data_IF_087435605561
#
_entry.id   IF_087435605561
#
_cell.length_a   1.000
_cell.length_b   1.000
_cell.length_c   1.000
_cell.angle_alpha   90.00
_cell.angle_beta   90.00
_cell.angle_gamma   90.00
#
_symmetry.space_group_name_H-M   'P 1'
#
loop_
_entity.id
_entity.type
_entity.pdbx_description
1 polymer ?
#
# COMPACT_ATOMS: atom_id res chain seq x y z
N UNK A 1 -8.87 -30.66 -69.06
CA UNK A 1 -9.21 -30.69 -67.84
C UNK A 1 -8.36 -29.76 -66.98
N UNK A 2 -8.77 -28.69 -66.77
CA UNK A 2 -7.70 -27.76 -65.82
C UNK A 2 -8.36 -28.33 -64.12
N UNK A 3 -7.24 -29.14 -64.09
CA UNK A 3 -7.54 -29.39 -62.33
C UNK A 3 -7.58 -28.04 -61.67
N UNK A 4 -8.47 -28.01 -61.12
CA UNK A 4 -8.41 -26.79 -60.28
C UNK A 4 -7.27 -25.96 -59.42
N UNK A 5 -6.41 -24.94 -59.23
CA UNK A 5 -5.68 -24.41 -58.77
C UNK A 5 -6.55 -23.67 -57.19
N UNK A 6 -7.66 -23.36 -57.94
CA UNK A 6 -8.59 -22.49 -56.63
C UNK A 6 -8.71 -22.85 -55.41
N UNK A 7 -9.13 -24.60 -55.48
CA UNK A 7 -9.29 -24.82 -54.25
C UNK A 7 -7.34 -25.37 -53.43
N UNK A 8 -7.12 -25.31 -54.02
CA UNK A 8 -5.16 -25.11 -53.43
C UNK A 8 -5.15 -23.92 -52.48
N UNK A 9 -4.95 -22.99 -53.41
CA UNK A 9 -4.95 -21.22 -52.65
C UNK A 9 -6.18 -20.94 -51.64
N UNK A 10 -7.36 -21.82 -51.64
CA UNK A 10 -8.29 -21.42 -50.34
C UNK A 10 -7.79 -21.66 -49.22
N UNK A 11 -7.57 -23.46 -49.88
CA UNK A 11 -6.82 -23.79 -48.14
C UNK A 11 -5.62 -23.65 -47.66
N UNK A 12 -4.66 -22.70 -48.64
CA UNK A 12 -3.13 -22.37 -48.34
C UNK A 12 -4.12 -20.72 -47.44
N UNK A 13 -4.68 -20.23 -47.85
CA UNK A 13 -5.05 -19.11 -47.55
C UNK A 13 -6.13 -19.50 -46.05
N UNK A 14 -6.34 -20.38 -45.78
CA UNK A 14 -7.21 -20.65 -44.61
C UNK A 14 -6.06 -21.39 -43.27
N UNK A 15 -5.33 -22.27 -43.96
CA UNK A 15 -4.23 -22.11 -43.03
C UNK A 15 -3.41 -20.90 -42.82
N UNK A 16 -3.27 -20.12 -43.65
CA UNK A 16 -2.59 -18.98 -43.33
C UNK A 16 -3.55 -18.26 -42.23
N UNK A 17 -4.63 -18.36 -42.13
CA UNK A 17 -5.43 -17.62 -41.62
C UNK A 17 -5.76 -17.83 -39.81
N UNK A 18 -5.56 -19.58 -39.80
CA UNK A 18 -5.60 -20.17 -38.55
C UNK A 18 -4.25 -20.09 -37.86
N UNK A 19 -2.79 -20.41 -38.84
CA UNK A 19 -1.78 -19.59 -38.02
C UNK A 19 -1.50 -18.58 -37.61
N UNK A 20 -2.55 -17.31 -38.22
CA UNK A 20 -2.51 -16.16 -37.44
C UNK A 20 -3.17 -16.08 -36.70
N UNK A 21 -4.44 -16.34 -36.57
CA UNK A 21 -5.06 -16.88 -35.66
C UNK A 21 -4.35 -17.38 -33.95
N UNK A 22 -3.93 -18.73 -34.24
CA UNK A 22 -3.03 -19.15 -33.24
C UNK A 22 -1.59 -18.40 -33.02
N UNK A 23 -1.34 -17.52 -33.63
CA UNK A 23 -0.30 -16.91 -33.22
C UNK A 23 -0.52 -15.93 -32.48
N UNK A 24 -2.00 -15.42 -32.20
CA UNK A 24 -2.67 -14.01 -32.28
C UNK A 24 -3.02 -14.51 -30.50
N UNK A 25 -3.82 -15.59 -30.64
CA UNK A 25 -3.91 -16.35 -29.21
C UNK A 25 -2.59 -16.29 -28.08
N UNK A 26 -1.53 -16.96 -29.12
CA UNK A 26 -0.54 -17.10 -28.29
C UNK A 26 0.26 -16.01 -27.89
N UNK A 27 -0.07 -14.55 -28.52
CA UNK A 27 0.29 -13.34 -28.11
C UNK A 27 -0.89 -12.96 -26.81
N UNK A 28 -2.15 -12.93 -27.21
CA UNK A 28 -2.50 -12.61 -25.81
C UNK A 28 -2.13 -13.56 -24.49
N UNK A 29 -2.06 -14.58 -24.41
CA UNK A 29 -1.80 -15.54 -23.44
C UNK A 29 -0.40 -14.86 -22.60
N UNK A 30 0.67 -14.50 -23.47
CA UNK A 30 1.39 -14.20 -23.10
C UNK A 30 1.70 -12.75 -22.73
N UNK A 31 0.53 -11.91 -23.09
CA UNK A 31 0.19 -10.74 -22.72
C UNK A 31 -0.15 -10.94 -21.31
N UNK A 32 -1.24 -11.79 -21.21
CA UNK A 32 -2.29 -12.02 -19.60
C UNK A 32 -1.44 -12.58 -18.86
N UNK A 33 -0.18 -13.27 -19.14
CA UNK A 33 0.67 -13.74 -17.84
C UNK A 33 1.47 -12.50 -17.58
N UNK A 34 2.01 -11.46 -18.33
CA UNK A 34 2.83 -10.96 -18.20
C UNK A 34 2.39 -9.73 -17.36
N UNK A 35 1.00 -9.53 -17.53
CA UNK A 35 -0.04 -8.78 -17.06
C UNK A 35 0.02 -8.89 -15.37
N UNK A 36 -0.46 -10.41 -15.25
CA UNK A 36 -0.62 -11.23 -13.87
C UNK A 36 0.81 -11.22 -13.18
N UNK A 37 1.48 -11.87 -14.00
CA UNK A 37 2.97 -11.64 -12.93
C UNK A 37 3.58 -10.01 -12.51
N UNK A 38 3.09 -9.27 -13.15
CA UNK A 38 3.19 -7.66 -12.69
C UNK A 38 2.12 -7.50 -11.47
N UNK A 39 1.45 -8.47 -11.18
CA UNK A 39 0.41 -8.04 -9.70
C UNK A 39 0.81 -8.69 -8.96
N UNK A 40 1.99 -9.53 -8.70
CA UNK A 40 2.61 -10.66 -7.48
C UNK A 40 2.99 -9.12 -6.74
N UNK A 41 2.81 -9.26 -5.80
CA UNK A 41 3.22 -8.41 -4.28
C UNK A 41 2.38 -6.80 -4.44
N UNK A 42 1.74 -6.78 -5.54
CA UNK A 42 0.29 -5.53 -5.40
C UNK A 42 -0.63 -5.79 -4.92
N UNK A 43 -0.82 -4.50 -3.83
CA UNK A 43 -2.16 -4.56 -3.42
C UNK A 43 -3.10 -4.56 -4.54
N UNK A 44 -4.58 -5.02 -4.18
CA UNK A 44 -5.83 -5.50 -4.83
C UNK A 44 -6.86 -5.07 -4.49
N UNK A 45 -7.76 -4.45 -4.81
CA UNK A 45 -9.49 -4.85 -5.11
C UNK A 45 -9.66 -5.62 -6.18
N UNK A 46 -10.39 -6.53 -5.32
CA UNK A 46 -10.98 -7.86 -6.20
C UNK A 46 -12.74 -7.48 -6.27
N UNK A 47 -13.57 -7.30 -7.17
CA UNK A 47 -14.85 -7.27 -6.95
C UNK A 47 -15.24 -8.74 -7.86
N UNK A 48 -15.99 -9.42 -7.43
CA UNK A 48 -17.07 -10.61 -7.89
C UNK A 48 -18.30 -10.20 -7.59
N UNK A 49 -18.91 -10.97 -8.93
CA UNK A 49 -20.87 -10.46 -8.64
C UNK A 49 -20.92 -11.66 -8.60
N UNK A 50 -21.73 -12.39 -8.14
CA UNK A 50 -22.37 -13.77 -7.92
C UNK A 50 -23.63 -13.90 -8.96
N UNK A 51 -24.21 -15.15 -9.02
CA UNK A 51 -25.07 -15.41 -10.09
C UNK A 51 -26.62 -14.56 -10.06
N UNK A 52 -26.41 -14.46 -8.51
CA UNK A 52 -27.77 -13.67 -7.84
C UNK A 52 -27.52 -12.38 -8.11
N UNK A 53 -26.64 -11.72 -8.57
CA UNK A 53 -26.16 -10.27 -8.89
C UNK A 53 -25.40 -9.33 -7.78
N UNK A 54 -25.23 -9.85 -6.28
CA UNK A 54 -24.85 -9.53 -5.18
C UNK A 54 -22.95 -9.13 -5.73
N UNK A 55 -22.93 -7.86 -5.78
CA UNK A 55 -21.23 -7.75 -5.58
C UNK A 55 -20.34 -7.62 -3.92
N UNK A 56 -19.55 -8.42 -3.98
CA UNK A 56 -18.94 -8.54 -3.23
C UNK A 56 -17.58 -8.15 -3.56
N UNK A 57 -16.79 -7.21 -2.42
CA UNK A 57 -15.37 -6.81 -2.51
C UNK A 57 -14.27 -7.18 -1.91
N UNK A 58 -13.41 -7.90 -2.05
CA UNK A 58 -12.30 -8.65 -1.74
C UNK A 58 -11.22 -7.60 -1.45
N UNK A 59 -10.15 -7.29 -0.53
CA UNK A 59 -8.73 -7.10 -0.92
C UNK A 59 -7.63 -7.42 0.25
N UNK A 60 -6.20 -7.48 -0.68
CA UNK A 60 -5.22 -8.03 -0.03
C UNK A 60 -3.78 -7.68 -0.82
N UNK A 61 -3.08 -8.52 -0.75
CA UNK A 61 -1.89 -8.63 -1.53
C UNK A 61 -2.30 -9.79 -2.45
N UNK A 62 -1.40 -9.77 -4.02
CA UNK A 62 -1.58 -10.66 -4.85
C UNK A 62 -0.14 -11.60 -4.17
N UNK A 63 -0.19 -12.69 -3.51
CA UNK A 63 0.68 -13.86 -3.06
C UNK A 63 1.46 -14.46 -4.46
N UNK A 64 0.90 -14.68 -5.46
CA UNK A 64 1.23 -15.88 -6.71
C UNK A 64 0.16 -15.31 -7.66
N UNK A 65 0.61 -15.88 -8.95
CA UNK A 65 0.16 -16.20 -10.15
C UNK A 65 -0.21 -17.22 -10.47
N UNK A 66 -1.18 -18.03 -10.63
CA UNK A 66 -1.75 -19.73 -11.38
C UNK A 66 -2.48 -19.73 -12.27
N UNK A 67 -1.74 -20.24 -13.16
CA UNK A 67 -2.86 -20.80 -14.84
C UNK A 67 -3.41 -22.05 -14.34
N UNK A 68 -4.85 -21.85 -14.26
CA UNK A 68 -5.68 -22.96 -14.34
C UNK A 68 -6.87 -22.83 -15.35
N UNK A 69 -6.84 -23.88 -16.20
CA UNK A 69 -7.78 -23.89 -17.13
C UNK A 69 -7.69 -23.19 -18.64
N UNK A 70 -5.99 -22.83 -18.28
CA UNK A 70 -5.78 -21.93 -19.30
C UNK A 70 -5.85 -20.17 -19.47
N UNK A 71 -6.58 -20.01 -18.50
CA UNK A 71 -6.80 -18.74 -17.84
C UNK A 71 -5.33 -18.52 -16.41
N UNK A 72 -4.91 -17.07 -16.80
CA UNK A 72 -4.32 -16.78 -15.59
C UNK A 72 -5.12 -16.15 -14.64
N UNK A 73 -5.08 -16.70 -13.33
CA UNK A 73 -5.70 -16.36 -12.19
C UNK A 73 -4.54 -16.06 -10.49
N UNK A 74 -4.94 -15.10 -10.45
CA UNK A 74 -4.11 -14.32 -8.88
C UNK A 74 -5.07 -15.11 -7.65
N UNK A 75 -4.11 -15.27 -6.43
CA UNK A 75 -4.31 -15.78 -5.32
C UNK A 75 -4.11 -14.42 -4.42
N UNK A 76 -5.11 -14.10 -3.78
CA UNK A 76 -5.56 -13.07 -2.68
C UNK A 76 -6.25 -14.09 -1.45
N UNK A 77 -5.50 -13.89 -0.30
CA UNK A 77 -5.79 -14.78 1.08
C UNK A 77 -6.18 -15.61 0.63
N UNK A 78 -5.12 -16.51 -0.03
CA UNK A 78 -5.65 -17.75 -0.26
C UNK A 78 -6.78 -18.48 -1.49
N UNK A 79 -7.18 -17.48 -1.96
CA UNK A 79 -8.32 -17.80 -2.96
C UNK A 79 -7.96 -17.10 -4.39
N UNK A 80 -8.11 -17.73 -5.35
CA UNK A 80 -8.03 -17.72 -6.70
C UNK A 80 -8.68 -16.66 -7.22
N UNK A 81 -8.67 -16.08 -7.59
CA UNK A 81 -9.49 -15.03 -8.29
C UNK A 81 -8.99 -14.52 -10.11
N UNK A 82 -10.14 -14.22 -10.93
CA UNK A 82 -9.57 -14.11 -12.27
C UNK A 82 -8.54 -12.53 -12.43
N UNK A 83 -8.09 -12.44 -13.76
CA UNK A 83 -8.04 -10.76 -13.82
C UNK A 83 -8.63 -10.39 -14.14
N UNK A 84 -9.94 -10.33 -14.50
CA UNK A 84 -10.69 -9.27 -15.08
C UNK A 84 -11.75 -8.83 -13.66
N UNK A 85 -11.49 -9.51 -12.56
CA UNK A 85 -12.20 -9.41 -11.23
C UNK A 85 -11.25 -8.37 -10.30
N UNK A 86 -10.35 -7.99 -11.11
CA UNK A 86 -9.09 -7.26 -10.71
C UNK A 86 -9.76 -5.77 -10.53
N UNK A 87 -10.40 -4.85 -10.07
CA UNK A 87 -11.07 -4.05 -9.85
C UNK A 87 -10.07 -2.62 -9.74
N UNK A 88 -9.24 -2.88 -8.69
CA UNK A 88 -8.28 -1.88 -8.68
C UNK A 88 -6.63 -2.33 -7.81
N UNK A 89 -6.05 -1.66 -8.27
CA UNK A 89 -4.21 -2.45 -8.10
C UNK A 89 -3.48 -0.56 -7.35
N UNK A 90 -3.25 -1.16 -6.24
CA UNK A 90 -2.04 -0.12 -5.67
C UNK A 90 -0.76 -0.68 -4.93
N UNK A 91 0.02 0.43 -5.10
CA UNK A 91 1.52 -0.04 -4.94
C UNK A 91 1.36 -0.31 -3.20
N UNK A 92 2.40 -1.43 -2.62
CA UNK A 92 2.44 -1.45 -1.43
C UNK A 92 3.36 0.11 -0.39
N UNK A 93 3.79 0.84 -1.10
CA UNK A 93 4.34 1.90 -0.88
C UNK A 93 3.20 2.75 -0.62
N UNK A 94 2.23 2.68 -1.11
CA UNK A 94 0.75 3.54 -1.22
C UNK A 94 -0.05 3.13 0.01
N UNK A 95 -0.14 1.95 -0.06
CA UNK A 95 -0.84 0.98 1.17
C UNK A 95 -0.01 0.98 2.35
N UNK A 96 1.09 1.12 2.60
CA UNK A 96 1.67 1.36 3.32
C UNK A 96 1.97 3.02 4.48
N UNK A 97 1.79 3.52 3.28
CA UNK A 97 1.81 5.37 3.67
C UNK A 97 0.12 5.35 4.27
N UNK A 98 -0.55 5.36 3.76
CA UNK A 98 -2.20 5.44 3.97
C UNK A 98 -2.30 4.68 5.15
N UNK A 99 -1.52 3.68 5.53
CA UNK A 99 -2.16 3.00 6.81
C UNK A 99 -1.01 3.54 7.81
N UNK A 100 -0.12 4.15 7.98
CA UNK A 100 0.95 5.07 8.76
C UNK A 100 0.32 6.32 9.20
N UNK A 101 -0.46 6.52 7.77
CA UNK A 101 -1.24 8.25 8.22
C UNK A 101 -2.47 8.00 8.37
N UNK A 102 -3.43 6.81 8.74
CA UNK A 102 -4.16 6.44 9.65
C UNK A 102 -3.92 6.17 10.70
N UNK A 103 -2.94 5.50 11.21
CA UNK A 103 -2.45 5.48 12.01
C UNK A 103 -2.02 6.53 12.87
N UNK A 104 -1.49 7.12 12.88
CA UNK A 104 -1.05 8.75 13.06
C UNK A 104 -2.13 9.85 13.47
N UNK A 105 -3.08 9.77 12.77
CA UNK A 105 -4.72 10.48 12.92
C UNK A 105 -5.17 9.84 14.03
N UNK A 106 -5.24 8.75 14.48
CA UNK A 106 -6.07 7.98 15.36
C UNK A 106 -5.43 8.20 16.79
N UNK A 107 -3.91 8.47 16.60
CA UNK A 107 -3.53 8.83 18.31
C UNK A 107 -3.08 10.64 18.12
N UNK A 108 -3.29 10.90 17.37
CA UNK A 108 -3.99 13.01 17.26
C UNK A 108 -4.80 13.12 17.42
N UNK A 109 -6.06 12.18 17.22
CA UNK A 109 -7.45 11.58 17.45
C UNK A 109 -7.48 11.58 19.17
N UNK A 110 -6.71 11.18 19.97
CA UNK A 110 -7.03 10.72 21.13
C UNK A 110 -6.14 11.59 22.15
N UNK A 111 -5.25 12.70 21.57
CA UNK A 111 -5.23 13.97 22.62
C UNK A 111 -6.06 14.70 22.66
N UNK A 112 -6.15 15.44 23.72
CA UNK A 112 -6.81 16.55 24.07
C UNK A 112 -7.22 17.79 23.27
N UNK A 113 -7.86 18.70 22.70
CA UNK A 113 -7.42 19.97 22.16
C UNK A 113 -6.21 20.68 23.43
N UNK A 114 -5.57 21.26 21.81
CA UNK A 114 -4.32 21.70 22.23
C UNK A 114 -4.93 22.89 23.85
N UNK A 115 -5.92 23.31 23.68
CA UNK A 115 -6.30 24.30 25.02
C UNK A 115 -6.59 23.60 25.84
N UNK A 116 -6.51 22.33 26.18
CA UNK A 116 -6.84 21.62 27.32
C UNK A 116 -5.49 20.48 27.49
N UNK A 117 -4.91 20.51 27.05
CA UNK A 117 -2.90 19.78 26.97
C UNK A 117 -2.58 20.40 28.40
N UNK A 118 -2.02 19.66 28.99
CA UNK A 118 -1.34 19.49 30.20
C UNK A 118 0.00 18.88 30.33
N UNK A 119 0.84 19.11 31.46
CA UNK A 119 2.16 18.43 31.34
C UNK A 119 2.13 17.04 31.24
N UNK A 120 0.97 16.40 31.60
CA UNK A 120 0.75 15.01 31.78
C UNK A 120 0.67 14.56 30.31
N UNK A 121 0.27 15.16 29.52
CA UNK A 121 0.17 14.47 28.26
C UNK A 121 1.58 14.53 27.38
N UNK A 122 2.55 14.92 28.15
CA UNK A 122 3.97 15.23 27.52
C UNK A 122 4.46 14.36 26.79
N UNK A 123 3.94 12.68 27.76
CA UNK A 123 4.79 11.65 26.68
C UNK A 123 4.35 11.21 25.65
N UNK A 124 3.40 11.23 25.61
CA UNK A 124 1.81 11.07 24.42
C UNK A 124 2.24 12.16 23.31
N UNK A 125 2.53 13.30 24.00
CA UNK A 125 3.21 14.30 22.38
C UNK A 125 4.20 14.18 22.00
N UNK A 126 4.88 13.70 22.73
CA UNK A 126 6.73 13.27 22.34
C UNK A 126 6.95 11.72 21.64
N UNK A 127 5.88 10.81 22.24
CA UNK A 127 5.98 9.88 21.36
C UNK A 127 5.28 10.04 19.88
N UNK A 128 4.12 11.13 19.91
CA UNK A 128 3.36 11.71 18.65
C UNK A 128 4.60 12.09 17.79
N UNK A 129 5.38 13.07 18.27
CA UNK A 129 6.72 13.71 17.24
C UNK A 129 7.67 12.42 16.69
N UNK A 130 7.85 11.56 17.86
CA UNK A 130 8.42 10.72 17.34
C UNK A 130 8.45 10.09 16.24
N UNK A 131 7.07 9.46 16.42
CA UNK A 131 6.22 8.52 15.02
C UNK A 131 6.63 9.54 13.96
N UNK A 132 5.72 11.04 13.71
CA UNK A 132 5.96 11.61 12.47
C UNK A 132 7.29 12.00 12.59
N UNK A 133 8.30 12.08 12.67
CA UNK A 133 9.59 12.58 12.38
C UNK A 133 9.99 11.35 11.93
N UNK A 134 9.49 10.07 11.86
CA UNK A 134 10.37 8.90 11.74
C UNK A 134 9.51 7.96 10.34
N UNK A 135 8.57 9.15 9.72
CA UNK A 135 7.84 9.14 8.92
C UNK A 135 8.43 9.86 7.53
N UNK A 136 8.90 9.45 6.53
CA UNK A 136 9.36 9.55 5.07
C UNK A 136 8.51 10.83 4.46
N UNK A 137 8.99 11.52 3.77
CA UNK A 137 8.23 13.03 3.36
C UNK A 137 6.69 11.94 2.24
N UNK A 138 6.93 11.07 1.50
CA UNK A 138 5.74 10.76 0.66
C UNK A 138 4.86 10.17 2.02
N UNK A 139 5.28 9.25 3.31
CA UNK A 139 3.91 9.50 4.20
C UNK A 139 3.33 10.24 4.70
N UNK A 140 4.58 11.70 5.02
CA UNK A 140 3.71 12.63 5.67
C UNK A 140 2.67 12.99 4.67
N UNK A 141 3.45 13.16 3.64
CA UNK A 141 2.09 14.15 2.68
C UNK A 141 0.88 13.07 2.25
N UNK A 142 0.48 11.98 3.26
CA UNK A 142 -1.06 11.35 3.23
C UNK A 142 -1.44 11.55 4.03
N UNK A 143 -1.17 12.00 5.18
CA UNK A 143 -1.91 12.96 6.18
C UNK A 143 -2.61 14.30 6.44
N UNK A 144 -3.52 13.92 6.64
CA UNK A 144 -4.72 15.21 6.02
C UNK A 144 -4.37 16.28 6.79
N UNK A 145 -4.97 17.47 6.23
CA UNK A 145 -4.82 18.42 6.88
C UNK A 145 -5.11 19.09 7.75
N UNK A 146 -6.14 18.64 8.63
CA UNK A 146 -6.70 18.73 9.77
C UNK A 146 -5.71 18.17 10.91
N UNK A 147 -5.79 16.71 10.90
CA UNK A 147 -4.74 15.82 11.43
C UNK A 147 -3.33 16.80 11.68
N UNK A 148 -2.78 17.54 10.72
CA UNK A 148 -1.77 17.92 10.62
C UNK A 148 -1.72 19.39 11.13
N UNK A 149 -2.44 20.01 11.42
CA UNK A 149 -2.95 21.62 12.00
C UNK A 149 -3.19 21.06 13.33
N UNK A 150 -3.94 20.05 13.57
CA UNK A 150 -4.09 19.86 15.20
C UNK A 150 -2.66 19.02 15.94
N UNK A 151 -1.80 18.60 15.15
CA UNK A 151 -0.42 18.24 15.54
C UNK A 151 0.15 19.19 15.99
N UNK A 152 0.49 20.47 14.49
CA UNK A 152 1.07 21.31 14.87
C UNK A 152 0.97 22.36 16.19
N UNK A 153 -0.21 22.52 16.54
CA UNK A 153 -1.24 22.81 17.69
C UNK A 153 -0.88 22.74 19.13
N UNK A 154 -0.81 21.33 18.93
CA UNK A 154 -0.37 20.08 20.26
C UNK A 154 1.36 20.51 20.53
N UNK A 155 1.83 20.84 19.41
CA UNK A 155 3.28 20.82 19.61
C UNK A 155 4.07 22.00 19.70
N UNK A 156 3.06 23.28 19.59
CA UNK A 156 2.95 24.31 19.89
C UNK A 156 2.94 24.66 20.96
N UNK A 157 1.38 24.38 22.08
CA UNK A 157 1.20 24.31 23.33
C UNK A 157 2.10 23.46 24.02
N UNK A 158 2.64 22.59 23.53
CA UNK A 158 3.45 21.47 24.33
C UNK A 158 4.88 22.29 24.93
N UNK A 159 5.31 23.25 23.71
CA UNK A 159 6.23 24.26 23.90
C UNK A 159 6.37 25.20 24.78
N UNK A 160 5.17 25.83 25.05
CA UNK A 160 4.55 26.89 26.02
C UNK A 160 4.75 26.34 27.28
N UNK A 161 4.09 25.19 27.09
CA UNK A 161 4.12 24.44 29.06
C UNK A 161 5.22 23.87 29.72
N UNK A 162 6.45 23.29 28.69
CA UNK A 162 6.99 22.54 28.93
C UNK A 162 8.91 23.08 28.50
N UNK A 163 8.60 23.98 27.76
CA UNK A 163 9.59 24.69 27.57
C UNK A 163 10.10 24.27 26.22
N UNK A 164 11.22 25.11 25.74
CA UNK A 164 12.53 24.34 24.40
C UNK A 164 12.64 23.45 24.67
N UNK A 165 13.43 22.11 23.55
CA UNK A 165 13.58 21.35 23.55
C UNK A 165 12.66 20.01 24.75
N UNK A 166 11.76 20.44 25.23
CA UNK A 166 10.72 19.25 25.79
C UNK A 166 10.77 18.02 25.18
N UNK A 167 10.94 17.86 23.76
CA UNK A 167 10.96 16.48 23.46
C UNK A 167 12.48 15.83 23.66
N UNK A 168 13.24 16.34 23.90
CA UNK A 168 15.11 15.99 24.16
C UNK A 168 15.05 15.00 25.30
N UNK A 169 15.93 13.88 25.37
CA UNK A 169 16.10 13.33 26.40
C UNK A 169 17.16 13.97 27.52
N UNK A 170 16.24 14.01 28.78
CA UNK A 170 17.41 14.72 29.15
C UNK A 170 18.26 13.36 29.88
N UNK A 171 19.33 12.84 29.37
CA UNK A 171 20.33 12.30 30.18
C UNK A 171 21.07 13.05 31.22
N UNK A 172 20.54 12.52 32.68
CA UNK A 172 21.06 13.34 33.36
C UNK A 172 22.46 13.03 33.70
N UNK A 173 23.68 13.80 33.64
CA UNK A 173 25.01 13.36 33.88
C UNK A 173 25.00 13.59 35.39
N UNK A 174 25.04 12.69 36.24
CA UNK A 174 25.24 12.85 37.58
C UNK A 174 26.45 12.53 37.69
N UNK A 175 27.34 13.67 37.75
CA UNK A 175 28.69 13.71 37.72
C UNK A 175 28.25 13.87 39.49
N UNK A 176 29.16 12.36 39.86
CA UNK A 176 30.05 12.28 41.26
C UNK A 176 31.18 13.29 41.12
N UNK A 177 30.78 13.80 42.18
CA UNK A 177 32.76 14.50 42.53
C UNK A 177 32.72 13.90 43.96
N UNK A 178 34.01 12.92 43.16
CA UNK A 178 34.23 12.52 44.46
C UNK A 178 35.46 13.56 44.97
N UNK A 179 35.46 14.17 46.17
CA UNK A 179 36.43 15.15 46.80
C UNK A 179 36.78 13.93 47.57
N UNK A 180 38.56 13.47 47.24
CA UNK A 180 39.38 12.99 48.17
C UNK A 180 40.16 13.81 48.77
N UNK A 181 40.09 14.12 50.03
CA UNK A 181 40.74 14.75 51.21
C UNK A 181 41.29 14.02 51.75
N UNK A 182 42.90 13.88 50.63
CA UNK A 182 44.57 13.65 51.54
C UNK A 182 45.12 14.55 52.57
N UNK A 183 45.16 13.92 53.96
CA UNK A 183 45.74 14.56 54.53
C UNK A 183 47.46 13.43 55.13
#
# INVERSE_FOLDING_TARGET
DPLEPTSNTEYVAQLATFSQMEATLGMQSTIESSNANALVGKYVIIKTTSSTGETTATQGFVDYVQKENGEQKICVNGVLYSLSDVYQVADTEYMEAETLAKTFAAAVAKLPSAAQLTLSDKDDVKNLKTYYDNLNSYQQSKIDTDTLKKYQELLAQMEKLAGKDWYKSTTSSTGTTTDTKTD
#
